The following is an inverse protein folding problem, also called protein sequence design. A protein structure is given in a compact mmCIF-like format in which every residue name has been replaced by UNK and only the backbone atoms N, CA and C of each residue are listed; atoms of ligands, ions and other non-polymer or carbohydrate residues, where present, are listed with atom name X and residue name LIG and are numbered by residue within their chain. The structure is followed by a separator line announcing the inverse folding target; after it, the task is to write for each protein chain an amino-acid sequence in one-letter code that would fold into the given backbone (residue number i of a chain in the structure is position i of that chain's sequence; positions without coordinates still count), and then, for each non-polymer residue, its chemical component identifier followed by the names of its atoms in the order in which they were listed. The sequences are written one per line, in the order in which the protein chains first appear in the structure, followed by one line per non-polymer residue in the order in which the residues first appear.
data_IF_670021754345
#
_entry.id   IF_670021754345
#
_cell.length_a   1.000
_cell.length_b   1.000
_cell.length_c   1.000
_cell.angle_alpha   90.00
_cell.angle_beta   90.00
_cell.angle_gamma   90.00
#
_symmetry.space_group_name_H-M   'P 1'
#
loop_
_entity.id
_entity.type
_entity.pdbx_description
1 polymer ?
#
# COMPACT_ATOMS: atom_id res chain seq x y z
N UNK A 1 -7.65 5.97 -44.51
CA UNK A 1 -7.04 5.75 -43.33
C UNK A 1 -6.87 4.68 -42.79
N UNK A 2 -5.70 4.68 -41.77
CA UNK A 2 -5.43 3.43 -41.28
C UNK A 2 -5.87 3.56 -39.56
N UNK A 3 -7.17 2.90 -39.36
CA UNK A 3 -7.49 3.11 -37.84
C UNK A 3 -6.69 2.06 -37.32
N UNK A 4 -6.00 3.02 -36.29
CA UNK A 4 -4.99 2.46 -35.30
C UNK A 4 -5.90 1.21 -34.87
N UNK A 5 -7.15 0.89 -34.37
CA UNK A 5 -7.42 -0.04 -33.86
C UNK A 5 -8.11 -1.03 -34.91
N UNK A 6 -7.24 -1.47 -35.80
CA UNK A 6 -7.88 -2.13 -36.89
C UNK A 6 -6.77 -3.19 -37.00
N UNK A 7 -5.49 -2.78 -36.49
CA UNK A 7 -3.95 -2.84 -36.58
C UNK A 7 -3.89 -3.97 -35.44
N UNK A 8 -3.55 -5.06 -34.99
CA UNK A 8 -2.80 -5.79 -34.00
C UNK A 8 -1.63 -5.74 -34.15
N UNK A 9 -0.48 -5.27 -33.44
CA UNK A 9 0.99 -6.15 -33.79
C UNK A 9 1.05 -7.64 -32.59
N UNK A 10 1.10 -8.54 -33.22
CA UNK A 10 1.20 -10.09 -32.44
C UNK A 10 -0.35 -10.41 -32.37
N UNK A 11 -0.48 -11.92 -32.56
CA UNK A 11 -1.58 -12.19 -32.14
C UNK A 11 -2.98 -11.15 -32.68
N UNK A 12 -4.09 -12.47 -32.56
CA UNK A 12 -5.54 -11.78 -33.14
C UNK A 12 -6.78 -11.83 -32.10
N UNK A 13 -6.08 -11.79 -30.96
CA UNK A 13 -6.98 -11.70 -29.46
C UNK A 13 -7.93 -10.46 -29.45
N UNK A 14 -7.81 -9.33 -30.15
CA UNK A 14 -8.56 -8.36 -30.39
C UNK A 14 -9.36 -8.20 -31.51
N UNK A 15 -8.84 -8.67 -32.51
CA UNK A 15 -9.52 -8.10 -34.27
C UNK A 15 -11.23 -8.64 -34.51
N UNK A 16 -11.37 -9.53 -33.86
CA UNK A 16 -12.75 -10.10 -33.53
C UNK A 16 -13.56 -9.28 -32.61
N UNK A 17 -13.45 -8.75 -31.80
CA UNK A 17 -13.87 -7.50 -31.09
C UNK A 17 -15.04 -6.48 -31.86
N UNK A 18 -16.29 -5.95 -31.71
CA UNK A 18 -16.59 -4.95 -32.05
C UNK A 18 -15.88 -3.71 -32.31
N UNK A 19 -15.49 -3.47 -31.00
CA UNK A 19 -14.76 -2.52 -30.21
C UNK A 19 -13.36 -2.89 -29.82
N UNK A 20 -12.26 -2.77 -29.89
CA UNK A 20 -11.42 -3.10 -29.43
C UNK A 20 -11.29 -2.43 -27.50
N UNK A 21 -10.73 -3.14 -26.68
CA UNK A 21 -10.19 -2.82 -25.62
C UNK A 21 -9.51 -1.35 -25.29
N UNK A 22 -8.78 -1.11 -26.05
CA UNK A 22 -7.47 0.25 -26.03
C UNK A 22 -8.56 1.34 -26.92
N UNK A 23 -9.37 1.45 -27.45
CA UNK A 23 -10.77 2.23 -27.69
C UNK A 23 -11.27 2.80 -27.26
N UNK A 24 -11.56 1.93 -26.33
CA UNK A 24 -13.16 1.90 -25.07
C UNK A 24 -12.19 2.84 -23.95
N UNK A 25 -11.22 2.35 -23.50
CA UNK A 25 -10.39 2.74 -22.78
C UNK A 25 -10.13 4.35 -22.85
N UNK A 26 -9.89 4.06 -24.06
CA UNK A 26 -9.23 5.56 -24.24
C UNK A 26 -10.40 6.81 -24.34
N UNK A 27 -11.41 6.19 -25.00
CA UNK A 27 -12.89 6.60 -25.61
C UNK A 27 -13.12 7.58 -24.33
N UNK A 28 -13.41 6.66 -22.99
CA UNK A 28 -13.65 6.85 -21.15
C UNK A 28 -12.46 7.42 -20.85
N UNK A 29 -11.52 7.68 -21.14
CA UNK A 29 -9.98 8.47 -20.09
C UNK A 29 -10.49 7.34 -19.01
N UNK A 30 -10.51 5.91 -18.82
CA UNK A 30 -10.50 5.14 -17.83
C UNK A 30 -8.97 5.01 -17.09
N UNK A 31 -8.85 5.23 -16.17
CA UNK A 31 -7.69 5.17 -15.05
C UNK A 31 -6.38 3.79 -15.43
N UNK A 32 -5.04 3.57 -15.05
CA UNK A 32 -4.33 2.50 -15.61
C UNK A 32 -4.79 1.26 -15.58
N UNK A 33 -5.43 1.37 -13.79
CA UNK A 33 -5.65 -0.57 -13.45
C UNK A 33 -7.05 -0.65 -14.07
N UNK A 34 -8.14 0.55 -14.32
CA UNK A 34 -9.48 -0.33 -14.66
C UNK A 34 -9.03 -0.57 -16.44
N UNK A 35 -8.37 0.40 -16.93
CA UNK A 35 -8.17 0.07 -18.61
C UNK A 35 -7.63 -1.64 -18.47
N UNK A 36 -6.27 -1.72 -17.42
CA UNK A 36 -6.00 -3.41 -17.78
C UNK A 36 -6.51 -4.16 -17.54
N UNK A 37 -7.38 -4.10 -16.39
CA UNK A 37 -8.58 -5.39 -16.10
C UNK A 37 -9.35 -5.58 -17.23
N UNK A 38 -9.97 -4.44 -18.14
CA UNK A 38 -10.70 -4.44 -18.74
C UNK A 38 -10.32 -5.37 -20.25
N UNK A 39 -8.64 -4.73 -20.05
CA UNK A 39 -8.07 -5.02 -20.96
C UNK A 39 -7.88 -6.77 -21.37
N UNK A 40 -7.69 -7.64 -20.39
CA UNK A 40 -7.53 -8.75 -19.52
C UNK A 40 -9.04 -9.41 -19.46
N UNK A 41 -9.86 -9.25 -19.01
CA UNK A 41 -11.39 -9.82 -19.38
C UNK A 41 -12.00 -9.55 -20.30
N UNK A 42 -11.29 -8.82 -21.40
CA UNK A 42 -11.34 -8.95 -22.84
C UNK A 42 -10.62 -10.07 -23.35
N UNK A 43 -9.11 -10.21 -23.02
CA UNK A 43 -8.32 -11.37 -23.83
C UNK A 43 -8.30 -12.31 -23.28
N UNK A 44 -8.93 -12.89 -21.84
CA UNK A 44 -8.53 -14.34 -21.54
C UNK A 44 -9.30 -15.47 -22.23
N UNK A 45 -10.32 -15.27 -23.07
CA UNK A 45 -10.67 -16.52 -23.59
C UNK A 45 -9.56 -16.85 -25.04
N UNK A 46 -8.79 -16.26 -25.30
CA UNK A 46 -8.07 -15.96 -26.70
C UNK A 46 -7.01 -15.93 -26.19
N UNK A 47 -6.09 -15.80 -24.91
CA UNK A 47 -4.73 -15.72 -24.18
C UNK A 47 -4.87 -15.77 -23.01
N UNK A 48 -3.74 -16.68 -22.58
CA UNK A 48 -3.82 -16.04 -20.75
C UNK A 48 -4.67 -16.90 -19.85
N UNK A 49 -5.84 -17.36 -20.61
CA UNK A 49 -7.03 -18.11 -19.94
C UNK A 49 -7.27 -17.55 -18.21
N UNK A 50 -7.07 -18.48 -17.23
CA UNK A 50 -7.07 -17.97 -15.96
C UNK A 50 -6.35 -17.28 -15.31
N UNK A 51 -5.06 -17.06 -15.40
CA UNK A 51 -3.85 -16.03 -15.85
C UNK A 51 -4.28 -14.81 -15.94
N UNK A 52 -4.92 -14.41 -16.70
CA UNK A 52 -5.61 -12.84 -17.43
C UNK A 52 -6.71 -12.94 -16.61
N UNK A 53 -7.16 -13.67 -16.17
CA UNK A 53 -8.41 -13.55 -14.98
C UNK A 53 -7.64 -12.96 -13.62
N UNK A 54 -6.85 -13.93 -12.94
CA UNK A 54 -6.04 -13.29 -11.78
C UNK A 54 -5.29 -11.59 -12.07
N UNK A 55 -4.99 -11.61 -13.25
CA UNK A 55 -4.17 -9.95 -13.40
C UNK A 55 -5.50 -9.03 -13.20
N UNK A 56 -6.63 -9.73 -14.10
CA UNK A 56 -7.56 -8.37 -14.26
C UNK A 56 -8.22 -8.13 -12.51
N UNK A 57 -8.32 -9.47 -11.65
CA UNK A 57 -8.63 -9.28 -10.00
C UNK A 57 -7.44 -8.21 -9.15
N UNK A 58 -6.03 -8.58 -9.82
CA UNK A 58 -4.80 -7.66 -9.29
C UNK A 58 -5.09 -6.63 -9.99
N UNK A 59 -5.44 -6.15 -10.89
CA UNK A 59 -5.65 -4.57 -11.37
C UNK A 59 -6.84 -3.75 -10.64
N UNK A 60 -8.06 -4.56 -10.56
CA UNK A 60 -9.08 -4.43 -9.50
C UNK A 60 -8.80 -3.88 -7.90
N UNK A 61 -7.77 -4.49 -7.33
CA UNK A 61 -7.20 -4.51 -5.88
C UNK A 61 -6.01 -3.01 -5.90
N UNK A 62 -5.71 -2.99 -7.61
CA UNK A 62 -4.79 -1.43 -7.31
C UNK A 62 -6.00 -0.23 -7.36
N UNK A 63 -7.19 -0.02 -8.19
CA UNK A 63 -8.52 0.45 -8.05
C UNK A 63 -8.69 0.56 -6.83
N UNK A 64 -8.94 -0.76 -5.96
CA UNK A 64 -9.82 -0.52 -5.04
C UNK A 64 -8.75 0.05 -3.85
N UNK A 65 -7.04 0.08 -3.77
CA UNK A 65 -6.35 0.86 -3.11
C UNK A 65 -6.24 2.25 -2.79
N UNK A 66 -5.78 2.17 -4.47
CA UNK A 66 -6.21 4.04 -4.83
C UNK A 66 -7.31 4.53 -4.24
N UNK A 67 -8.14 4.09 -4.80
CA UNK A 67 -9.52 5.39 -4.06
C UNK A 67 -10.28 5.39 -3.31
N UNK A 68 -10.19 3.56 -2.43
CA UNK A 68 -11.04 3.22 -1.54
C UNK A 68 -9.76 2.99 -0.24
N UNK A 69 -8.35 3.30 0.18
CA UNK A 69 -7.82 3.18 0.78
C UNK A 69 -8.34 2.63 2.45
N UNK A 70 -8.29 1.78 2.72
CA UNK A 70 -8.65 1.13 3.97
C UNK A 70 -7.67 1.78 5.07
N UNK A 71 -8.67 2.86 5.61
CA UNK A 71 -8.21 3.73 6.72
C UNK A 71 -8.14 2.63 8.21
N UNK A 72 -8.35 1.68 8.46
CA UNK A 72 -7.92 0.81 9.53
C UNK A 72 -6.37 0.49 9.07
N UNK A 73 -5.77 0.41 8.33
CA UNK A 73 -4.25 0.31 8.59
C UNK A 73 -3.44 1.21 8.92
N UNK A 74 -4.43 2.32 8.70
CA UNK A 74 -3.52 3.73 8.96
C UNK A 74 -3.69 3.95 10.49
N UNK A 75 -5.11 3.79 11.12
CA UNK A 75 -5.34 4.26 12.45
C UNK A 75 -4.52 2.53 13.21
N UNK A 76 -4.49 1.45 13.03
CA UNK A 76 -3.28 -0.03 13.48
C UNK A 76 -1.99 0.87 13.76
N UNK A 77 -1.85 1.22 12.75
CA UNK A 77 -0.20 1.74 12.47
C UNK A 77 0.30 2.80 13.61
N UNK A 78 -0.89 4.01 13.12
CA UNK A 78 -0.93 5.03 14.44
C UNK A 78 -0.98 4.74 15.78
N UNK A 79 -1.89 3.77 16.40
CA UNK A 79 -1.96 3.29 17.50
C UNK A 79 -0.73 2.60 17.95
N UNK A 80 -0.35 2.07 17.15
CA UNK A 80 1.19 1.02 17.12
C UNK A 80 2.34 1.96 17.22
N UNK A 81 2.41 3.03 16.54
CA UNK A 81 3.79 3.94 17.27
C UNK A 81 3.11 4.87 18.30
N UNK A 82 2.11 4.92 18.90
CA UNK A 82 1.66 5.45 19.91
C UNK A 82 2.25 4.85 20.90
N UNK A 83 1.75 3.94 21.35
CA UNK A 83 2.25 2.45 22.07
C UNK A 83 3.62 2.64 22.38
N UNK A 84 4.29 2.56 21.02
CA UNK A 84 5.97 2.22 21.48
C UNK A 84 6.20 3.42 22.04
N UNK A 85 5.82 4.47 21.64
CA UNK A 85 6.05 6.21 22.27
C UNK A 85 5.36 6.10 23.68
N UNK A 86 4.67 6.12 23.72
CA UNK A 86 4.41 5.92 25.27
C UNK A 86 5.44 5.04 26.34
N UNK A 87 5.68 4.06 25.93
CA UNK A 87 6.65 3.14 26.41
C UNK A 87 7.97 3.66 26.55
N UNK A 88 8.80 4.34 25.28
CA UNK A 88 9.91 5.00 25.53
C UNK A 88 10.29 5.80 26.58
N UNK A 89 8.64 6.64 26.47
CA UNK A 89 8.46 7.86 27.99
C UNK A 89 8.46 7.20 28.64
N UNK A 90 7.92 6.18 29.39
CA UNK A 90 7.58 5.49 30.30
C UNK A 90 9.30 5.36 31.27
N UNK A 91 9.66 4.67 30.22
CA UNK A 91 11.26 4.15 30.55
C UNK A 91 12.32 5.46 30.43
N UNK A 92 12.16 6.68 30.07
CA UNK A 92 13.39 7.23 29.97
C UNK A 92 12.78 8.36 31.61
N UNK A 93 11.79 7.96 32.15
CA UNK A 93 10.73 8.68 32.99
C UNK A 93 11.98 7.92 34.35
N UNK A 94 11.43 6.09 34.16
CA UNK A 94 12.28 5.54 35.23
C UNK A 94 14.06 5.80 35.65
N UNK A 95 14.50 5.61 34.51
CA UNK A 95 15.75 5.97 34.59
C UNK A 95 15.91 7.67 34.52
N UNK A 96 15.39 8.12 34.74
CA UNK A 96 15.21 9.61 35.37
C UNK A 96 14.94 9.41 36.84
N UNK A 97 14.40 9.03 37.17
CA UNK A 97 14.01 8.63 38.92
C UNK A 97 14.93 7.89 39.70
N UNK A 98 15.67 6.78 39.06
CA UNK A 98 16.81 5.83 39.09
C UNK A 98 17.97 6.52 39.48
N UNK A 99 18.39 7.27 37.94
CA UNK A 99 19.67 8.04 38.38
C UNK A 99 19.34 9.23 39.31
N UNK A 100 18.25 10.09 39.74
CA UNK A 100 17.78 10.98 40.90
C UNK A 100 17.95 10.07 42.15
N UNK A 101 17.82 9.20 42.63
CA UNK A 101 17.43 8.03 43.47
C UNK A 101 18.97 8.25 43.94
N UNK A 102 19.83 7.13 42.76
CA UNK A 102 21.83 7.08 43.29
C UNK A 102 22.08 8.43 43.14
N UNK A 103 21.66 9.40 42.90
CA UNK A 103 23.20 10.63 43.05
C UNK A 103 22.36 11.28 44.70
N UNK A 104 20.73 10.70 44.82
CA UNK A 104 20.67 11.15 46.26
C UNK A 104 21.68 10.35 47.47
N UNK A 105 21.09 9.10 47.30
CA UNK A 105 22.27 8.15 48.42
C UNK A 105 23.63 8.30 48.01
N UNK A 106 24.38 8.80 46.80
CA UNK A 106 25.72 9.27 46.90
C UNK A 106 25.83 10.22 47.58
N UNK A 107 25.71 11.41 47.27
CA UNK A 107 25.26 12.64 48.06
C UNK A 107 25.42 12.45 49.76
N UNK A 108 23.96 11.78 50.24
CA UNK A 108 23.97 11.54 51.49
C UNK A 108 25.31 10.94 52.02
N UNK A 109 25.22 9.56 52.09
CA UNK A 109 26.98 8.82 51.90
C UNK A 109 27.97 10.19 52.09
N UNK A 110 28.19 10.85 50.91
CA UNK A 110 29.17 11.78 50.86
C UNK A 110 29.12 12.77 52.07
N UNK A 111 28.17 13.30 52.60
CA UNK A 111 27.77 14.06 53.62
C UNK A 111 28.03 13.19 55.36
N UNK A 112 27.66 11.91 55.02
CA UNK A 112 27.51 11.03 56.24
C UNK A 112 29.03 10.88 57.27
N UNK A 113 30.51 11.07 55.79
CA UNK A 113 31.45 10.86 55.74
C UNK A 113 32.45 12.28 56.02
N UNK A 114 32.06 12.94 55.79
CA UNK A 114 32.57 14.67 56.39
C UNK A 114 31.59 14.75 57.44
N UNK A 115 31.15 14.04 58.27
CA UNK A 115 30.52 14.93 59.62
C UNK A 115 31.22 13.83 61.00
#
# INVERSE_FOLDING_TARGET
MSDVYKKQIGGDHYQSMVIQPSEFINKNNLPFAEGNAIKYLCRHKQKGQKQDLEKAIHYCQMAIDRDYPDKKDFLEEAEKEKKELEESYKESRRQTEERRSTEWVKGYNKWKKNK
#
